data_IF_152905724196
#
_entry.id   IF_152905724196
#
_cell.length_a   1.000
_cell.length_b   1.000
_cell.length_c   1.000
_cell.angle_alpha   90.00
_cell.angle_beta   90.00
_cell.angle_gamma   90.00
#
_symmetry.space_group_name_H-M   'P 1'
#
loop_
_entity.id
_entity.type
_entity.pdbx_description
1 polymer ?
#
# COMPACT_ATOMS: atom_id res chain seq x y z
N UNK A 1 -3.54 -11.30 -24.17
CA UNK A 1 -3.29 -11.94 -23.38
C UNK A 1 -2.55 -10.72 -22.16
N UNK A 2 -3.28 -10.38 -20.92
CA UNK A 2 -2.48 -9.34 -20.46
C UNK A 2 -1.45 -10.06 -19.61
N UNK A 3 -0.28 -9.25 -20.17
CA UNK A 3 1.05 -9.51 -19.52
C UNK A 3 0.80 -9.46 -17.63
N UNK A 4 0.85 -9.92 -17.04
CA UNK A 4 0.38 -9.83 -15.91
C UNK A 4 2.11 -8.85 -15.23
N UNK A 5 2.00 -7.27 -15.06
CA UNK A 5 3.26 -6.66 -14.49
C UNK A 5 3.17 -6.72 -12.94
N UNK A 6 4.33 -6.73 -12.57
CA UNK A 6 4.49 -6.37 -11.45
C UNK A 6 4.10 -5.28 -10.88
N UNK A 7 3.52 -4.85 -9.57
CA UNK A 7 3.34 -4.19 -9.14
C UNK A 7 4.51 -2.75 -9.34
N UNK A 8 5.70 -3.25 -9.08
CA UNK A 8 6.72 -2.07 -9.11
C UNK A 8 6.83 -1.74 -10.35
N UNK A 9 6.59 -2.58 -11.30
CA UNK A 9 6.73 -2.17 -13.15
C UNK A 9 5.63 -1.28 -13.28
N UNK A 10 4.61 -1.48 -13.05
CA UNK A 10 3.26 -0.96 -13.32
C UNK A 10 3.82 0.95 -12.63
N UNK A 11 3.87 0.90 -10.99
CA UNK A 11 4.25 2.02 -10.62
C UNK A 11 5.39 2.88 -11.46
N UNK A 12 6.05 2.03 -11.72
CA UNK A 12 7.79 2.65 -12.10
C UNK A 12 7.46 3.47 -13.74
N UNK A 13 6.70 2.75 -14.36
CA UNK A 13 6.19 3.26 -15.47
C UNK A 13 5.46 4.60 -15.37
N UNK A 14 3.94 4.80 -14.42
CA UNK A 14 3.23 5.82 -14.19
C UNK A 14 4.33 6.37 -13.76
N UNK A 15 5.43 6.76 -12.50
CA UNK A 15 5.84 7.43 -12.30
C UNK A 15 7.31 8.25 -13.19
N UNK A 16 7.21 7.32 -14.54
CA UNK A 16 8.30 8.08 -15.64
C UNK A 16 7.18 8.91 -16.20
N UNK A 17 6.21 9.14 -16.19
CA UNK A 17 5.21 9.71 -17.34
C UNK A 17 4.78 9.04 -18.27
N UNK A 18 5.07 7.06 -18.17
CA UNK A 18 4.33 6.27 -19.38
C UNK A 18 3.33 6.02 -19.44
N UNK A 19 2.95 4.89 -20.35
CA UNK A 19 1.57 4.02 -20.01
C UNK A 19 1.74 2.77 -19.30
N UNK A 20 1.18 2.46 -18.29
CA UNK A 20 1.17 1.51 -17.80
C UNK A 20 0.27 0.20 -18.38
N UNK A 21 0.35 -0.88 -17.73
CA UNK A 21 -0.90 -2.08 -18.26
C UNK A 21 -2.24 -1.65 -17.61
N UNK A 22 -2.24 -0.81 -16.38
CA UNK A 22 -3.85 -0.44 -15.98
C UNK A 22 -3.17 0.68 -14.89
N UNK A 23 -3.84 2.01 -14.74
CA UNK A 23 -3.72 2.87 -13.41
C UNK A 23 -3.43 1.89 -12.14
N UNK A 24 -2.51 2.18 -11.92
CA UNK A 24 -2.12 1.99 -10.23
C UNK A 24 -2.86 2.35 -9.07
N UNK A 25 -3.91 1.91 -8.21
CA UNK A 25 -4.78 1.91 -7.29
C UNK A 25 -3.79 1.67 -5.63
N UNK A 26 -4.07 2.21 -5.22
CA UNK A 26 -3.36 2.47 -3.68
C UNK A 26 -4.63 3.60 -2.55
N UNK A 27 -4.81 2.48 -1.43
CA UNK A 27 -5.84 3.36 -0.40
C UNK A 27 -5.11 2.80 0.82
N UNK A 28 -5.07 4.00 1.95
CA UNK A 28 -4.37 3.68 3.64
C UNK A 28 -5.66 4.75 3.94
N UNK A 29 -5.44 4.21 5.01
CA UNK A 29 -6.51 4.75 6.70
C UNK A 29 -5.36 4.66 7.69
N UNK A 30 -5.69 5.21 8.88
CA UNK A 30 -5.14 4.67 10.25
C UNK A 30 -5.79 3.36 11.26
N UNK A 31 -5.12 2.99 11.76
CA UNK A 31 -5.39 1.62 12.58
C UNK A 31 -5.28 2.22 14.18
N UNK A 32 -6.57 2.99 14.48
CA UNK A 32 -6.35 3.42 16.08
C UNK A 32 -6.16 1.80 17.03
N UNK A 33 -5.48 2.03 17.93
CA UNK A 33 -5.14 0.94 19.09
C UNK A 33 -3.73 0.21 18.26
N UNK A 34 -4.46 -0.69 17.12
CA UNK A 34 -3.33 -1.41 16.69
C UNK A 34 -1.98 -0.47 16.02
N UNK A 35 -1.92 0.72 16.09
CA UNK A 35 -0.78 1.35 15.34
C UNK A 35 -0.25 2.16 16.79
N UNK A 36 -0.61 1.60 18.03
CA UNK A 36 0.63 2.01 19.03
C UNK A 36 1.59 0.84 19.32
N UNK A 37 1.42 -0.56 18.73
CA UNK A 37 2.22 -1.75 18.78
C UNK A 37 2.91 -1.81 17.65
N UNK A 38 4.29 -2.18 17.22
CA UNK A 38 4.85 -2.48 15.83
C UNK A 38 4.17 -3.53 15.33
N UNK A 39 4.12 -4.45 16.09
CA UNK A 39 3.41 -6.27 15.47
C UNK A 39 2.13 -5.71 14.96
N UNK A 40 0.76 -5.22 16.11
CA UNK A 40 -0.24 -4.58 15.94
C UNK A 40 -0.72 -4.13 14.17
N UNK A 41 0.29 -3.01 14.24
CA UNK A 41 0.33 -2.49 12.94
C UNK A 41 0.40 -3.22 11.80
N UNK A 42 2.04 -3.77 12.11
CA UNK A 42 2.35 -4.96 10.47
C UNK A 42 1.34 -5.79 10.41
N UNK A 43 0.82 -6.15 11.35
CA UNK A 43 -0.69 -7.15 11.22
C UNK A 43 -1.95 -6.70 10.58
N UNK A 44 -1.85 -5.55 10.92
CA UNK A 44 -2.81 -4.98 9.94
C UNK A 44 -2.94 -4.37 8.68
N UNK A 45 -1.57 -3.77 8.14
CA UNK A 45 -1.37 -3.69 6.89
C UNK A 45 -1.06 -5.00 6.08
N UNK A 46 -0.67 -6.14 6.88
CA UNK A 46 -0.41 -7.15 6.08
C UNK A 46 -2.07 -8.13 5.58
N UNK A 47 -2.79 -7.63 6.44
CA UNK A 47 -3.95 -8.19 6.62
C UNK A 47 -5.03 -7.26 5.57
N UNK A 48 -4.87 -5.63 5.54
CA UNK A 48 -5.58 -4.53 4.45
C UNK A 48 -4.34 -5.26 3.32
N UNK A 49 -3.37 -5.43 3.01
CA UNK A 49 -3.12 -5.86 1.04
C UNK A 49 -3.46 -7.18 1.24
N UNK A 50 -3.56 -7.96 1.86
CA UNK A 50 -4.22 -9.45 1.49
C UNK A 50 -6.07 -9.22 1.30
N UNK A 51 -6.73 -8.40 1.82
CA UNK A 51 -8.16 -8.01 1.74
C UNK A 51 -8.42 -7.79 0.07
N UNK A 52 -7.41 -6.76 -0.59
CA UNK A 52 -7.34 -5.56 -1.40
C UNK A 52 -6.69 -6.00 -2.25
N UNK A 53 -5.09 -6.27 -2.27
CA UNK A 53 -4.01 -6.64 -3.15
C UNK A 53 -3.70 -4.78 -3.80
N UNK A 54 -3.59 -3.78 -3.01
CA UNK A 54 -3.14 -2.76 -3.46
C UNK A 54 -1.76 -2.75 -4.27
N UNK A 55 -1.44 -1.73 -5.15
CA UNK A 55 -0.07 -1.72 -6.21
C UNK A 55 1.02 -1.27 -4.71
N UNK A 56 0.39 -0.20 -3.93
CA UNK A 56 1.84 0.10 -2.99
C UNK A 56 0.78 0.28 -1.77
N UNK A 57 1.41 -0.08 -0.50
CA UNK A 57 1.32 0.23 0.88
C UNK A 57 2.24 1.24 1.25
N UNK A 58 1.16 2.29 2.16
CA UNK A 58 1.74 3.25 2.49
C UNK A 58 1.96 2.42 4.07
N UNK A 59 2.82 2.72 4.90
CA UNK A 59 3.48 2.10 6.30
C UNK A 59 3.77 2.97 6.92
N UNK A 60 2.61 3.00 8.57
CA UNK A 60 3.21 4.03 9.51
C UNK A 60 1.82 4.69 10.34
N UNK A 61 2.16 5.25 11.72
CA UNK A 61 0.67 5.01 12.46
C UNK A 61 0.22 6.35 12.58
N UNK A 62 -0.45 6.57 12.51
CA UNK A 62 -1.32 7.97 12.96
C UNK A 62 0.15 8.98 13.14
N UNK A 63 -0.68 10.12 12.15
CA UNK A 63 0.66 11.28 12.25
C UNK A 63 -0.09 12.40 13.51
N UNK A 64 -1.05 11.86 14.32
CA UNK A 64 -1.08 12.26 15.92
C UNK A 64 -0.43 11.76 16.82
N UNK A 65 0.21 10.56 16.47
CA UNK A 65 1.28 9.78 17.19
C UNK A 65 2.07 10.91 17.63
N UNK A 66 2.36 11.49 19.08
CA UNK A 66 3.27 11.80 19.99
C UNK A 66 4.17 10.73 20.54
N UNK A 67 5.40 10.96 20.59
CA UNK A 67 6.25 10.35 21.87
C UNK A 67 6.24 11.23 22.59
#
# INVERSE_FOLDING_TARGET
MMTNWSKRKRLEATLSGGAPDRVPVALWRHWPGDDQDAQALAAAHLKWQQDYDWDVLKVGPASSYSV
#
